data_IF_945362675023
#
_entry.id   IF_945362675023
#
_cell.length_a   1.000
_cell.length_b   1.000
_cell.length_c   1.000
_cell.angle_alpha   90.00
_cell.angle_beta   90.00
_cell.angle_gamma   90.00
#
_symmetry.space_group_name_H-M   'P 1'
#
loop_
_entity.id
_entity.type
_entity.pdbx_description
1 polymer ?
#
# COMPACT_ATOMS: atom_id res chain seq x y z
N UNK A 1 20.27 -10.79 -12.43
CA UNK A 1 20.24 -9.41 -11.24
C UNK A 1 21.39 -8.77 -10.30
N UNK A 2 21.57 -8.22 -10.34
CA UNK A 2 22.58 -7.60 -9.39
C UNK A 2 21.68 -7.69 -7.98
N UNK A 3 22.65 -8.61 -6.84
CA UNK A 3 22.21 -8.52 -5.49
C UNK A 3 21.33 -7.54 -4.70
N UNK A 4 22.09 -6.15 -5.16
CA UNK A 4 21.21 -5.31 -4.11
C UNK A 4 19.87 -4.72 -4.95
N UNK A 5 19.49 -5.20 -5.82
CA UNK A 5 18.30 -5.13 -7.06
C UNK A 5 17.18 -6.34 -6.32
N UNK A 6 17.73 -7.34 -5.54
CA UNK A 6 17.02 -8.19 -4.82
C UNK A 6 16.94 -8.36 -3.72
N UNK A 7 17.67 -7.24 -3.11
CA UNK A 7 18.13 -6.87 -1.35
C UNK A 7 16.47 -5.92 -1.05
N UNK A 8 16.54 -4.95 -2.61
CA UNK A 8 15.35 -4.21 -2.18
C UNK A 8 13.91 -4.60 -2.65
N UNK A 9 13.99 -5.32 -3.44
CA UNK A 9 12.67 -6.06 -3.35
C UNK A 9 11.76 -4.95 -4.65
N UNK A 10 12.43 -4.87 -5.10
CA UNK A 10 11.85 -3.42 -6.00
C UNK A 10 10.41 -3.66 -7.23
N UNK A 11 10.98 -5.26 -7.33
CA UNK A 11 9.43 -5.98 -8.31
C UNK A 11 8.05 -5.62 -7.32
N UNK A 12 8.44 -5.70 -6.50
CA UNK A 12 7.23 -6.15 -5.10
C UNK A 12 6.52 -4.73 -4.81
N UNK A 13 7.39 -3.94 -5.03
CA UNK A 13 6.72 -2.03 -4.40
C UNK A 13 6.88 -1.38 -5.64
N UNK A 14 7.67 -1.21 -7.00
CA UNK A 14 7.44 -0.52 -7.82
C UNK A 14 6.43 0.45 -8.47
N UNK A 15 5.06 -0.80 -8.06
CA UNK A 15 3.66 0.19 -8.74
C UNK A 15 3.17 0.69 -7.54
N UNK A 16 3.40 0.87 -6.41
CA UNK A 16 3.42 2.02 -5.23
C UNK A 16 3.84 3.10 -5.45
N UNK A 17 4.46 3.57 -6.53
CA UNK A 17 5.09 5.07 -7.27
C UNK A 17 3.80 5.54 -7.55
N UNK A 18 2.99 4.43 -8.30
CA UNK A 18 1.40 5.22 -9.01
C UNK A 18 0.56 5.79 -8.31
N UNK A 19 0.89 5.88 -6.61
CA UNK A 19 0.19 6.39 -5.86
C UNK A 19 0.60 7.54 -5.72
N UNK A 20 1.72 7.81 -5.52
CA UNK A 20 2.40 9.18 -5.26
C UNK A 20 2.18 10.01 -6.71
N UNK A 21 2.24 9.34 -7.72
CA UNK A 21 1.76 10.27 -9.07
C UNK A 21 0.40 10.74 -9.16
N UNK A 22 -0.32 9.82 -8.62
CA UNK A 22 -1.77 9.98 -8.70
C UNK A 22 -2.12 11.07 -7.77
N UNK A 23 -1.59 11.22 -6.64
CA UNK A 23 -1.77 12.06 -5.05
C UNK A 23 -0.80 13.25 -6.10
N UNK A 24 0.14 13.34 -6.69
CA UNK A 24 0.79 14.58 -7.23
C UNK A 24 -0.08 15.31 -8.16
N UNK A 25 -0.52 14.63 -9.06
CA UNK A 25 -1.33 14.98 -9.70
C UNK A 25 -2.56 15.86 -9.24
N UNK A 26 -3.56 15.21 -8.35
CA UNK A 26 -4.84 15.81 -7.47
C UNK A 26 -4.38 17.25 -6.97
N UNK A 27 -2.99 16.87 -6.19
CA UNK A 27 -2.52 18.33 -5.27
C UNK A 27 -2.27 19.11 -6.35
N UNK A 28 -2.06 18.73 -7.90
CA UNK A 28 -1.17 20.32 -8.37
C UNK A 28 0.26 19.89 -8.09
N UNK A 29 0.82 19.27 -7.61
CA UNK A 29 2.34 18.98 -6.63
C UNK A 29 2.92 18.31 -7.16
N UNK A 30 3.53 18.21 -8.38
CA UNK A 30 4.47 17.51 -9.18
C UNK A 30 5.98 17.44 -8.42
N UNK A 31 5.68 17.63 -7.44
CA UNK A 31 7.64 17.47 -7.31
C UNK A 31 8.10 15.94 -7.26
N UNK A 32 9.20 15.90 -8.04
CA UNK A 32 10.13 15.18 -8.38
C UNK A 32 10.74 14.54 -7.04
N UNK A 33 10.93 15.16 -6.15
CA UNK A 33 11.83 14.97 -4.96
C UNK A 33 10.90 14.13 -4.11
N UNK A 34 9.08 14.21 -4.37
CA UNK A 34 8.16 13.27 -3.60
C UNK A 34 7.90 11.61 -3.76
N UNK A 35 8.74 11.57 -5.60
CA UNK A 35 8.76 10.37 -6.12
C UNK A 35 10.04 9.44 -5.62
N UNK A 36 11.69 10.37 -5.07
CA UNK A 36 12.51 9.97 -4.88
C UNK A 36 12.30 9.76 -3.36
N UNK A 37 11.29 10.33 -2.18
CA UNK A 37 11.12 10.22 -1.22
C UNK A 37 10.36 8.92 -0.81
N UNK A 38 9.55 8.68 -1.85
CA UNK A 38 8.37 7.44 -2.01
C UNK A 38 9.53 5.79 -1.71
N UNK A 39 10.57 6.52 -3.61
CA UNK A 39 11.33 5.23 -3.33
C UNK A 39 12.68 4.58 -2.52
N UNK A 40 12.60 5.59 -2.01
CA UNK A 40 13.63 5.24 -0.69
C UNK A 40 12.71 4.89 0.56
N UNK A 41 11.46 5.40 1.04
CA UNK A 41 10.68 5.09 1.87
C UNK A 41 9.87 3.65 1.66
N UNK A 42 10.27 2.79 0.44
CA UNK A 42 10.08 1.91 0.31
C UNK A 42 10.72 0.83 0.11
N UNK A 43 12.14 0.98 -0.24
CA UNK A 43 13.64 0.40 -0.32
C UNK A 43 13.52 0.24 1.45
N UNK A 44 13.83 1.34 2.20
CA UNK A 44 13.62 1.37 3.84
C UNK A 44 12.45 0.06 4.17
N UNK A 45 11.21 0.31 4.20
CA UNK A 45 10.48 -0.56 4.55
C UNK A 45 10.52 -2.46 4.25
N UNK A 46 10.88 -2.34 3.16
CA UNK A 46 11.31 -3.54 2.74
C UNK A 46 13.19 -4.09 3.18
N UNK A 47 13.67 -3.26 2.93
CA UNK A 47 15.17 -3.83 3.75
C UNK A 47 15.16 -4.16 5.39
N UNK A 48 14.39 -3.02 6.06
CA UNK A 48 14.49 -3.21 7.56
C UNK A 48 13.80 -4.69 7.90
N UNK A 49 12.82 -4.95 7.12
CA UNK A 49 11.96 -6.42 7.33
C UNK A 49 12.93 -7.08 6.93
N UNK A 50 13.61 -7.75 5.66
CA UNK A 50 14.60 -8.15 5.37
C UNK A 50 15.93 -8.48 6.40
N UNK A 51 16.27 -7.25 7.22
CA UNK A 51 17.32 -7.49 8.23
C UNK A 51 16.71 -7.89 9.22
N UNK A 52 15.62 -7.83 9.82
CA UNK A 52 15.17 -8.54 11.14
C UNK A 52 15.16 -9.87 10.97
N UNK A 53 14.32 -10.48 9.28
CA UNK A 53 14.48 -11.90 8.98
C UNK A 53 15.77 -12.38 9.12
N UNK A 54 16.47 -11.43 9.20
CA UNK A 54 18.28 -12.26 9.45
C UNK A 54 18.31 -12.50 7.57
N UNK A 55 18.21 -11.63 6.74
CA UNK A 55 18.66 -11.90 5.29
C UNK A 55 19.54 -11.06 4.70
N UNK A 56 19.74 -10.28 5.37
CA UNK A 56 20.48 -8.83 5.00
C UNK A 56 21.59 -8.25 5.77
N UNK A 57 22.28 -7.61 5.35
CA UNK A 57 23.28 -6.49 6.78
C UNK A 57 22.04 -5.18 6.75
N UNK A 58 22.70 -4.89 8.29
CA UNK A 58 22.45 -3.21 8.66
C UNK A 58 22.70 -2.05 7.22
N UNK A 59 23.52 -2.10 7.06
CA UNK A 59 23.92 -1.03 5.80
C UNK A 59 22.75 -1.01 4.69
N UNK A 60 22.07 -2.19 3.93
CA UNK A 60 21.14 -1.98 3.15
C UNK A 60 19.86 -1.42 3.40
N UNK A 61 19.02 -1.20 5.37
CA UNK A 61 18.78 -0.43 5.71
C UNK A 61 18.42 0.91 5.61
N UNK A 62 19.71 1.10 6.54
CA UNK A 62 20.33 2.48 6.94
C UNK A 62 20.42 3.55 5.61
N UNK A 63 21.25 2.75 4.50
CA UNK A 63 21.37 3.54 3.56
C UNK A 63 20.03 4.29 2.83
N UNK A 64 18.76 3.66 2.70
CA UNK A 64 17.67 4.08 2.12
C UNK A 64 17.10 5.10 3.25
N UNK A 65 17.05 4.68 4.72
CA UNK A 65 16.65 5.48 5.77
C UNK A 65 17.74 7.04 5.40
N UNK A 66 18.62 7.09 5.75
CA UNK A 66 19.64 8.57 5.48
C UNK A 66 18.98 9.01 4.39
N UNK A 67 18.79 8.60 2.67
CA UNK A 67 18.00 9.39 1.82
C UNK A 67 17.09 9.60 2.27
N UNK A 68 16.20 9.09 2.71
CA UNK A 68 14.51 9.06 2.76
C UNK A 68 14.67 10.51 3.75
N UNK A 69 15.76 11.01 4.72
CA UNK A 69 16.20 12.11 5.50
C UNK A 69 16.28 13.47 4.89
N UNK A 70 17.82 12.75 4.02
CA UNK A 70 18.05 13.64 2.90
C UNK A 70 16.96 14.05 2.22
N UNK A 71 15.87 14.26 1.46
CA UNK A 71 14.59 14.15 1.13
C UNK A 71 14.01 15.17 1.47
N UNK A 72 14.04 15.03 3.11
CA UNK A 72 13.34 16.53 3.58
C UNK A 72 13.81 17.92 3.37
N UNK A 73 14.92 18.19 2.58
CA UNK A 73 15.41 19.10 2.22
C UNK A 73 14.30 19.64 0.90
N UNK A 74 13.81 19.08 0.26
CA UNK A 74 13.13 19.40 -0.68
C UNK A 74 11.77 18.83 -0.86
N UNK A 75 11.28 18.33 -0.06
CA UNK A 75 9.50 18.22 0.21
C UNK A 75 8.71 19.45 1.03
N UNK A 76 7.82 19.16 1.13
CA UNK A 76 6.92 20.12 2.25
C UNK A 76 7.27 19.88 3.54
N UNK A 77 6.74 20.52 4.72
CA UNK A 77 6.68 19.85 6.03
C UNK A 77 5.70 19.35 6.43
N UNK A 78 4.26 18.98 5.62
CA UNK A 78 3.68 18.13 5.31
C UNK A 78 4.15 16.92 4.75
N UNK A 79 4.32 16.45 4.34
CA UNK A 79 5.05 15.51 3.63
C UNK A 79 6.55 14.82 4.29
N UNK A 80 7.31 15.71 5.04
CA UNK A 80 7.74 15.23 6.24
C UNK A 80 7.53 14.74 6.94
N UNK A 81 6.27 15.27 7.47
CA UNK A 81 5.64 14.65 8.77
C UNK A 81 5.12 13.38 8.22
N UNK A 82 4.51 13.15 7.10
CA UNK A 82 3.71 11.80 7.11
C UNK A 82 5.12 10.72 6.68
N UNK A 83 6.23 11.40 6.17
CA UNK A 83 7.36 10.10 5.70
C UNK A 83 8.07 9.77 7.37
N UNK A 84 7.95 10.78 8.05
CA UNK A 84 8.35 10.36 9.52
C UNK A 84 7.16 9.53 10.00
N UNK A 85 6.15 9.58 10.09
CA UNK A 85 4.93 8.16 10.23
C UNK A 85 5.25 7.05 9.53
N UNK A 86 5.36 6.97 8.33
CA UNK A 86 6.19 6.44 7.43
C UNK A 86 7.35 5.00 8.06
N UNK A 87 8.04 5.71 8.44
CA UNK A 87 9.38 5.27 8.87
C UNK A 87 9.06 4.99 10.28
N UNK A 88 8.65 5.36 11.06
CA UNK A 88 8.10 4.90 12.31
C UNK A 88 7.24 3.67 12.27
N UNK A 89 6.24 3.44 11.63
CA UNK A 89 5.54 2.35 11.60
C UNK A 89 6.18 1.68 10.76
N UNK A 90 6.97 1.02 9.53
CA UNK A 90 7.42 0.47 9.19
C UNK A 90 8.96 -0.22 10.27
N UNK A 91 9.63 0.93 11.26
CA UNK A 91 10.00 0.38 12.36
C UNK A 91 9.50 -0.54 13.52
N UNK A 92 8.30 0.16 13.69
CA UNK A 92 7.50 -0.42 14.15
C UNK A 92 6.97 -2.14 13.94
N UNK A 93 6.46 -2.07 12.36
CA UNK A 93 6.17 -3.20 11.84
C UNK A 93 7.21 -4.39 11.83
N UNK A 94 8.46 -4.36 11.51
CA UNK A 94 9.66 -5.28 11.80
C UNK A 94 10.39 -5.40 13.03
N UNK A 95 10.27 -4.29 13.85
CA UNK A 95 11.04 -4.75 15.33
C UNK A 95 10.89 -5.54 16.10
N UNK A 96 11.66 -6.42 16.15
CA UNK A 96 11.02 -7.86 17.33
C UNK A 96 10.31 -7.35 18.41
N UNK A 97 10.67 -6.04 19.45
CA UNK A 97 10.37 -5.90 20.68
C UNK A 97 8.67 -5.64 20.52
N UNK A 98 8.17 -4.60 19.39
CA UNK A 98 6.88 -4.43 18.90
C UNK A 98 6.41 -5.15 17.86
N UNK A 99 7.14 -5.54 17.11
CA UNK A 99 6.78 -6.94 15.86
C UNK A 99 5.03 -6.84 15.26
N UNK A 100 4.56 -5.58 15.10
CA UNK A 100 3.41 -5.66 14.59
C UNK A 100 3.15 -6.62 13.25
N UNK A 101 3.86 -6.92 12.73
CA UNK A 101 3.92 -8.14 11.48
C UNK A 101 3.88 -9.13 11.94
N UNK A 102 4.12 -9.91 13.29
CA UNK A 102 3.43 -11.04 13.88
C UNK A 102 2.19 -10.99 15.15
N UNK A 103 1.62 -9.67 14.68
CA UNK A 103 0.35 -9.33 15.75
C UNK A 103 -0.67 -9.59 14.46
N UNK A 104 -2.18 -10.52 14.94
CA UNK A 104 -3.26 -10.29 14.15
C UNK A 104 -3.95 -9.21 14.35
N UNK A 105 -4.55 -9.05 12.59
CA UNK A 105 -5.18 -7.30 12.86
C UNK A 105 -4.13 -6.28 12.65
N UNK A 106 -3.21 -6.22 13.30
CA UNK A 106 -2.14 -4.55 13.38
C UNK A 106 -1.10 -5.70 12.42
N UNK A 107 -0.45 -6.48 11.67
CA UNK A 107 0.01 -6.44 10.63
C UNK A 107 -0.95 -6.16 9.18
N UNK A 108 -2.05 -6.49 9.04
CA UNK A 108 -2.99 -6.06 8.22
C UNK A 108 -3.06 -4.65 7.69
N UNK A 109 -3.57 -4.29 9.08
CA UNK A 109 -3.93 -2.13 9.30
C UNK A 109 -2.56 -1.91 8.67
N UNK A 110 -1.59 -2.18 9.62
CA UNK A 110 -0.11 -1.68 9.89
C UNK A 110 -0.13 -1.34 8.22
N UNK A 111 -0.09 -2.12 7.22
CA UNK A 111 0.67 -2.18 6.32
C UNK A 111 -0.32 -1.17 5.10
N UNK A 112 -1.54 -1.75 5.32
CA UNK A 112 -2.48 -0.95 4.83
C UNK A 112 -2.17 0.67 5.16
N UNK A 113 -2.17 1.06 5.88
CA UNK A 113 -1.65 2.55 6.63
C UNK A 113 -0.77 2.94 6.12
N UNK A 114 0.42 1.67 5.98
CA UNK A 114 1.80 2.79 5.38
C UNK A 114 1.65 2.81 4.07
N UNK A 115 1.13 1.70 3.27
CA UNK A 115 0.90 2.19 1.86
C UNK A 115 -0.10 2.96 1.43
N UNK A 116 -1.01 3.80 2.35
CA UNK A 116 -2.06 4.46 1.92
C UNK A 116 -1.14 6.11 2.46
N UNK A 117 -0.22 6.11 3.38
CA UNK A 117 0.73 7.25 3.85
C UNK A 117 1.34 8.03 2.35
N UNK A 118 2.02 6.67 1.34
CA UNK A 118 2.43 7.43 0.30
C UNK A 118 1.57 7.68 -0.41
N UNK A 119 0.34 7.52 -0.65
CA UNK A 119 -0.47 8.36 -1.60
C UNK A 119 -0.87 9.80 -0.77
N UNK A 120 -1.00 9.72 0.61
CA UNK A 120 -1.13 11.42 1.08
C UNK A 120 -0.04 11.83 0.92
N UNK A 121 1.63 11.10 0.65
CA UNK A 121 2.25 12.23 0.97
C UNK A 121 2.94 13.32 -0.13
N UNK A 122 2.16 13.54 -1.14
CA UNK A 122 2.61 14.81 -2.08
C UNK A 122 1.21 15.71 -2.04
N UNK A 123 0.55 15.44 -1.19
CA UNK A 123 -0.44 16.51 -0.29
C UNK A 123 0.08 17.49 0.45
N UNK A 124 -0.28 19.01 0.24
CA UNK A 124 0.40 20.05 0.96
C UNK A 124 -0.12 20.02 2.51
N UNK A 125 -1.08 19.92 2.88
CA UNK A 125 -2.20 20.31 3.52
C UNK A 125 -3.54 19.11 4.23
N UNK A 126 -3.72 18.78 5.72
CA UNK A 126 -4.80 18.52 6.12
C UNK A 126 -6.27 18.06 5.10
N UNK A 127 -6.05 19.70 5.19
CA UNK A 127 -7.43 19.88 4.01
C UNK A 127 -7.47 19.50 2.88
N UNK A 128 -5.99 19.01 2.06
CA UNK A 128 -6.26 18.75 0.73
C UNK A 128 -6.64 17.35 0.77
N UNK A 129 -6.56 16.69 2.25
CA UNK A 129 -6.60 14.88 2.19
C UNK A 129 -7.71 15.16 2.74
N UNK A 130 -8.24 15.96 3.75
CA UNK A 130 -9.77 15.88 3.98
C UNK A 130 -10.72 16.18 2.50
N UNK A 131 -10.17 16.68 1.28
CA UNK A 131 -11.16 17.07 0.27
C UNK A 131 -10.95 15.57 -0.51
N UNK A 132 -9.99 14.49 -0.37
CA UNK A 132 -9.95 13.36 -1.28
C UNK A 132 -10.47 12.18 -0.16
N UNK A 133 -10.63 12.12 1.26
CA UNK A 133 -10.85 11.62 1.98
C UNK A 133 -11.52 10.23 1.70
N UNK A 134 -12.91 10.13 0.60
CA UNK A 134 -13.35 9.18 0.28
C UNK A 134 -12.33 8.11 -0.70
N UNK A 135 -11.40 8.15 -1.60
CA UNK A 135 -10.50 7.79 -2.72
C UNK A 135 -9.55 7.21 -1.13
N UNK A 136 -8.80 8.34 -0.27
CA UNK A 136 -7.95 7.74 0.78
C UNK A 136 -8.37 6.77 1.73
N UNK A 137 -9.69 6.89 1.70
CA UNK A 137 -10.46 5.39 2.38
C UNK A 137 -10.73 4.01 1.28
N UNK A 138 -10.55 4.63 0.07
CA UNK A 138 -10.73 3.63 -1.47
C UNK A 138 -9.63 2.68 -1.19
N UNK A 139 -8.29 3.56 -1.37
CA UNK A 139 -6.85 2.87 -1.35
C UNK A 139 -6.87 1.87 -0.14
N UNK A 140 -6.97 2.57 1.15
CA UNK A 140 -7.05 1.99 2.36
C UNK A 140 -7.44 0.76 2.42
N UNK A 141 -9.06 0.84 1.89
CA UNK A 141 -9.57 -0.59 1.80
C UNK A 141 -8.99 -1.91 1.07
N UNK A 142 -8.68 -0.90 -0.17
CA UNK A 142 -7.92 -2.05 -1.52
C UNK A 142 -6.38 -2.63 -1.10
N UNK A 143 -5.63 -1.72 -0.11
CA UNK A 143 -4.40 -2.31 0.18
C UNK A 143 -4.52 -3.21 1.55
N UNK A 144 -5.78 -3.31 2.51
CA UNK A 144 -6.40 -4.25 3.38
C UNK A 144 -6.57 -5.44 2.69
N UNK A 145 -6.90 -5.48 1.68
CA UNK A 145 -7.79 -6.72 0.53
C UNK A 145 -6.60 -7.55 0.27
N UNK A 146 -5.70 -6.39 -0.46
CA UNK A 146 -4.28 -7.02 -1.01
C UNK A 146 -3.34 -7.65 0.16
N UNK A 147 -3.51 -7.15 1.02
CA UNK A 147 -3.11 -8.07 2.51
C UNK A 147 -3.20 -9.17 2.37
N UNK A 148 -4.27 -8.85 3.20
CA UNK A 148 -5.37 -10.29 3.65
C UNK A 148 -4.98 -11.68 2.36
N UNK A 149 -5.19 -10.95 1.00
CA UNK A 149 -4.79 -12.02 -0.19
C UNK A 149 -3.40 -12.57 -0.08
N UNK A 150 -2.49 -11.20 0.66
CA UNK A 150 -1.26 -11.92 0.59
C UNK A 150 -0.79 -13.19 1.82
N UNK A 151 -1.55 -12.82 2.96
CA UNK A 151 -1.36 -13.31 4.27
C UNK A 151 -2.02 -15.00 3.93
N UNK A 152 -3.35 -14.82 3.25
CA UNK A 152 -3.52 -16.24 2.29
C UNK A 152 -2.87 -17.00 1.71
N UNK A 153 -1.95 -16.66 1.20
CA UNK A 153 -1.14 -17.26 -0.11
C UNK A 153 0.14 -18.03 1.01
N UNK A 154 0.60 -17.08 1.65
CA UNK A 154 1.35 -17.09 2.96
C UNK A 154 1.60 -17.94 3.95
N UNK A 155 0.51 -18.71 4.18
CA UNK A 155 -0.31 -18.74 5.29
C UNK A 155 0.55 -20.04 5.60
N UNK A 156 0.87 -21.19 4.64
CA UNK A 156 1.22 -22.13 5.70
C UNK A 156 3.02 -21.99 5.69
N UNK A 157 3.34 -20.63 5.50
CA UNK A 157 4.94 -20.53 5.61
C UNK A 157 5.01 -19.86 6.64
N UNK A 158 3.96 -18.52 6.66
CA UNK A 158 4.10 -17.89 8.27
C UNK A 158 3.42 -19.30 9.37
N UNK A 159 2.58 -19.78 8.94
CA UNK A 159 2.43 -20.90 10.47
C UNK A 159 4.01 -21.74 10.71
N UNK A 160 4.54 -22.22 9.52
CA UNK A 160 5.70 -22.37 10.41
C UNK A 160 7.05 -21.92 10.86
N UNK A 161 6.70 -20.75 10.41
CA UNK A 161 7.97 -20.00 11.52
C UNK A 161 7.03 -19.22 12.41
N UNK A 162 5.96 -19.54 12.93
CA UNK A 162 5.04 -19.14 14.31
C UNK A 162 4.92 -17.73 14.36
N UNK A 163 4.50 -17.03 12.81
CA UNK A 163 3.78 -15.53 12.61
C UNK A 163 2.66 -15.58 12.57
N UNK A 164 2.02 -15.17 13.81
CA UNK A 164 0.83 -14.73 13.99
C UNK A 164 -0.24 -13.94 13.32
N UNK A 165 -0.28 -14.13 11.86
CA UNK A 165 -0.82 -13.08 11.03
C UNK A 165 -2.26 -13.19 11.12
N UNK A 166 -3.06 -12.38 10.41
CA UNK A 166 -5.04 -11.90 10.85
C UNK A 166 -5.43 -13.49 10.01
N UNK A 167 -4.68 -14.00 9.13
CA UNK A 167 -5.14 -15.33 8.63
C UNK A 167 -4.51 -16.39 9.16
N UNK A 168 -3.80 -16.33 10.00
CA UNK A 168 -3.09 -17.61 10.42
C UNK A 168 -4.26 -17.84 11.73
N UNK A 169 -4.28 -16.21 12.66
CA UNK A 169 -4.85 -16.40 13.67
C UNK A 169 -6.95 -17.12 13.48
N UNK A 170 -7.63 -16.52 12.63
CA UNK A 170 -8.82 -16.60 12.28
C UNK A 170 -9.15 -17.40 10.94
N UNK A 171 -8.00 -18.15 10.60
CA UNK A 171 -8.27 -19.09 9.44
C UNK A 171 -8.57 -18.47 8.09
N UNK A 172 -8.42 -19.52 7.04
CA UNK A 172 -8.56 -18.57 5.00
C UNK A 172 -9.97 -18.36 5.17
N UNK A 173 -10.18 -19.12 5.85
CA UNK A 173 -12.43 -19.22 5.76
C UNK A 173 -12.99 -17.49 5.83
N UNK A 174 -12.14 -17.22 7.20
CA UNK A 174 -12.62 -15.97 7.99
C UNK A 174 -12.17 -14.99 7.24
N UNK A 175 -10.96 -15.07 6.63
CA UNK A 175 -9.79 -14.04 5.96
C UNK A 175 -10.80 -13.53 4.91
N UNK A 176 -11.29 -14.92 4.05
CA UNK A 176 -12.01 -14.36 2.96
C UNK A 176 -13.21 -13.93 2.75
N UNK A 177 -13.95 -14.17 3.64
CA UNK A 177 -15.23 -13.58 4.07
C UNK A 177 -14.97 -11.95 4.31
N UNK A 178 -13.45 -11.58 5.11
CA UNK A 178 -13.28 -10.56 5.54
C UNK A 178 -13.10 -9.85 4.17
N UNK A 179 -12.05 -10.64 3.06
CA UNK A 179 -12.21 -10.19 1.46
C UNK A 179 -13.45 -9.43 1.15
N UNK A 180 -14.39 -10.57 1.40
CA UNK A 180 -15.59 -10.18 0.63
C UNK A 180 -16.37 -8.99 1.06
N UNK A 181 -16.53 -9.13 2.36
CA UNK A 181 -17.29 -7.65 3.28
C UNK A 181 -16.52 -6.23 2.59
N UNK A 182 -15.05 -6.03 2.77
CA UNK A 182 -14.40 -5.22 2.15
C UNK A 182 -14.50 -4.53 0.69
N UNK A 183 -14.80 -6.20 0.11
CA UNK A 183 -15.03 -5.62 -1.48
C UNK A 183 -16.61 -5.09 -1.53
N UNK A 184 -17.63 -5.48 -0.44
CA UNK A 184 -18.93 -4.84 -1.03
C UNK A 184 -18.31 -3.38 -0.34
N UNK A 185 -17.54 -3.27 0.59
CA UNK A 185 -17.47 -1.62 1.01
C UNK A 185 -17.17 -0.63 -0.01
N UNK A 186 -15.97 -1.70 -0.57
CA UNK A 186 -15.42 -0.25 -1.95
C UNK A 186 -16.57 -0.74 -2.86
N UNK A 187 -17.45 -1.05 -3.21
CA UNK A 187 -18.55 -0.99 -4.26
C UNK A 187 -19.26 -0.09 -3.45
N UNK A 188 -19.69 0.01 -2.47
CA UNK A 188 -20.59 1.46 -1.47
C UNK A 188 -19.90 2.60 -1.96
N UNK A 189 -18.47 2.36 -1.21
CA UNK A 189 -17.76 3.85 -1.72
C UNK A 189 -17.85 4.00 -3.14
N UNK A 190 -17.38 3.31 -3.86
CA UNK A 190 -17.19 3.37 -5.63
C UNK A 190 -18.64 4.69 -6.12
N UNK A 191 -19.83 4.19 -5.25
CA UNK A 191 -21.34 4.95 -5.66
C UNK A 191 -21.12 6.36 -5.49
N UNK A 192 -20.24 6.61 -4.19
CA UNK A 192 -19.87 8.43 -3.62
C UNK A 192 -19.30 8.92 -4.31
N UNK A 193 -18.09 8.05 -5.04
CA UNK A 193 -16.86 8.83 -5.77
C UNK A 193 -17.84 8.90 -7.48
N UNK A 194 -18.60 8.49 -7.62
CA UNK A 194 -19.15 8.58 -9.40
C UNK A 194 -19.47 9.63 -9.75
N UNK A 195 -19.87 10.95 -8.92
CA UNK A 195 -19.85 12.62 -9.87
C UNK A 195 -18.52 12.45 -9.54
N UNK A 196 -17.49 12.53 -9.16
CA UNK A 196 -16.14 13.23 -9.17
C UNK A 196 -15.33 12.33 -10.12
N UNK A 197 -15.49 10.60 -9.73
CA UNK A 197 -14.41 10.14 -10.72
C UNK A 197 -15.29 8.80 -11.31
N UNK A 198 -15.94 9.20 -12.76
CA UNK A 198 -17.04 8.30 -12.73
C UNK A 198 -16.09 6.88 -13.47
N UNK A 199 -15.31 6.68 -14.36
CA UNK A 199 -14.60 5.75 -14.41
C UNK A 199 -13.74 4.79 -13.52
N UNK A 200 -13.11 5.33 -12.58
CA UNK A 200 -12.65 5.06 -11.15
C UNK A 200 -13.56 4.00 -10.52
N UNK A 201 -14.91 4.77 -10.46
CA UNK A 201 -15.95 4.09 -9.90
C UNK A 201 -16.44 2.74 -10.61
N UNK A 202 -17.00 3.01 -11.75
CA UNK A 202 -16.87 1.60 -12.27
C UNK A 202 -16.03 0.63 -12.71
N UNK A 203 -15.08 1.21 -12.63
CA UNK A 203 -13.55 -0.09 -13.12
C UNK A 203 -13.64 -0.13 -11.58
N UNK A 204 -13.51 0.21 -10.18
CA UNK A 204 -13.43 -0.44 -9.01
C UNK A 204 -15.25 -1.19 -8.70
N UNK A 205 -15.73 -0.70 -9.21
CA UNK A 205 -17.10 -1.69 -8.89
C UNK A 205 -17.16 -3.07 -9.71
N UNK A 206 -16.75 -3.18 -11.19
CA UNK A 206 -16.65 -4.49 -11.82
C UNK A 206 -15.48 -5.10 -11.34
N UNK A 207 -13.96 -4.77 -10.76
CA UNK A 207 -13.16 -5.25 -9.88
C UNK A 207 -13.28 -6.29 -9.25
N UNK A 208 -14.15 -5.25 -8.12
CA UNK A 208 -14.61 -5.93 -6.96
C UNK A 208 -16.07 -7.08 -7.07
N UNK A 209 -16.46 -6.60 -8.26
CA UNK A 209 -17.68 -8.08 -8.78
C UNK A 209 -16.89 -9.40 -9.23
N UNK A 210 -15.79 -8.69 -9.85
CA UNK A 210 -15.03 -10.27 -10.51
C UNK A 210 -14.63 -11.31 -9.31
N UNK A 211 -13.84 -10.13 -8.26
CA UNK A 211 -13.14 -10.82 -7.18
C UNK A 211 -14.39 -11.48 -6.00
N UNK A 212 -15.55 -11.00 -5.82
CA UNK A 212 -16.68 -11.46 -5.13
C UNK A 212 -16.98 -12.77 -5.38
N UNK A 213 -16.49 -13.27 -6.64
CA UNK A 213 -16.90 -14.51 -7.27
C UNK A 213 -15.82 -15.52 -7.11
N UNK A 214 -14.38 -15.26 -6.98
CA UNK A 214 -13.63 -15.99 -6.52
C UNK A 214 -13.75 -16.81 -4.86
N UNK A 215 -13.76 -17.70 -4.86
CA UNK A 215 -13.96 -19.04 -4.04
C UNK A 215 -12.70 -19.54 -3.30
N UNK A 216 -11.81 -19.71 -4.09
CA UNK A 216 -10.34 -19.93 -3.73
C UNK A 216 -9.41 -18.81 -3.75
N UNK A 217 -8.65 -18.57 -2.91
CA UNK A 217 -7.46 -17.47 -3.16
C UNK A 217 -6.09 -18.00 -3.29
N UNK A 218 -5.11 -17.75 -4.58
CA UNK A 218 -3.83 -18.50 -4.83
C UNK A 218 -2.95 -17.38 -5.41
N UNK A 219 -1.68 -17.66 -5.79
CA UNK A 219 -0.86 -16.68 -6.28
C UNK A 219 -0.95 -16.15 -7.87
N UNK A 220 -2.28 -16.89 -8.53
CA UNK A 220 -3.08 -16.29 -9.71
C UNK A 220 -3.54 -15.30 -9.41
N UNK A 221 -4.65 -15.40 -8.40
CA UNK A 221 -5.63 -14.51 -7.97
C UNK A 221 -4.74 -13.46 -7.38
N UNK A 222 -3.66 -14.09 -6.25
CA UNK A 222 -2.60 -12.16 -5.94
C UNK A 222 -2.44 -11.46 -7.03
N UNK A 223 -1.64 -12.69 -8.22
CA UNK A 223 -1.30 -11.24 -9.58
C UNK A 223 -2.12 -11.19 -10.15
N UNK A 224 -3.12 -11.16 -10.42
CA UNK A 224 -4.33 -10.50 -10.99
C UNK A 224 -5.14 -9.67 -10.36
N UNK A 225 -5.04 -9.93 -8.95
CA UNK A 225 -5.21 -8.42 -8.03
C UNK A 225 -4.32 -7.61 -8.13
N UNK A 226 -3.59 -7.71 -8.05
CA UNK A 226 -2.24 -6.28 -8.40
C UNK A 226 -2.52 -5.69 -9.74
N UNK A 227 -2.44 -6.82 -10.61
CA UNK A 227 -2.60 -5.86 -12.01
C UNK A 227 -4.02 -5.40 -12.26
N UNK A 228 -5.14 -6.15 -11.99
CA UNK A 228 -6.39 -4.97 -11.67
C UNK A 228 -5.98 -3.69 -11.21
N UNK A 229 -5.44 -3.79 -10.02
CA UNK A 229 -5.02 -2.57 -9.13
C UNK A 229 -4.96 -1.21 -9.89
N UNK A 230 -3.49 -2.13 -10.44
CA UNK A 230 -2.43 -0.95 -11.77
C UNK A 230 -3.48 -0.32 -12.71
N UNK A 231 -4.20 -1.21 -13.07
CA UNK A 231 -5.57 -0.68 -14.17
C UNK A 231 -6.46 0.54 -13.38
N UNK A 232 -7.23 -0.43 -12.76
CA UNK A 232 -7.97 1.29 -11.58
C UNK A 232 -6.78 2.57 -11.61
N UNK A 233 -5.68 2.10 -10.98
CA UNK A 233 -4.83 3.56 -11.00
C UNK A 233 -4.68 4.00 -12.26
N UNK A 234 -4.20 3.61 -13.77
CA UNK A 234 -4.29 3.87 -14.56
C UNK A 234 -5.93 4.48 -15.71
N UNK A 235 -6.80 3.68 -15.19
CA UNK A 235 -8.27 4.53 -15.29
C UNK A 235 -8.47 6.01 -14.47
N UNK A 236 -7.82 5.88 -13.57
CA UNK A 236 -7.94 7.20 -12.29
C UNK A 236 -7.56 8.33 -13.23
N UNK A 237 -6.26 7.95 -13.87
CA UNK A 237 -5.57 9.12 -14.71
C UNK A 237 -6.37 9.39 -15.72
N UNK A 238 -7.15 9.21 -16.30
CA UNK A 238 -8.29 9.24 -17.54
C UNK A 238 -9.49 9.81 -17.12
N UNK A 239 -9.48 9.60 -16.11
CA UNK A 239 -10.33 10.75 -14.99
C UNK A 239 -10.48 11.67 -15.04
N UNK A 240 -9.22 12.11 -14.55
CA UNK A 240 -8.62 13.01 -13.84
C UNK A 240 -8.18 14.08 -15.17
N UNK A 241 -7.83 13.05 -16.43
CA UNK A 241 -7.92 14.09 -17.52
C UNK A 241 -8.90 14.39 -18.51
N UNK A 242 -10.16 13.97 -17.58
CA UNK A 242 -11.51 13.84 -18.46
C UNK A 242 -12.09 15.46 -17.31
N UNK A 243 -11.72 15.64 -16.35
CA UNK A 243 -12.29 16.80 -15.47
C UNK A 243 -11.42 18.13 -15.81
N UNK A 244 -10.47 17.73 -16.33
CA UNK A 244 -9.66 19.33 -16.91
C UNK A 244 -9.48 19.42 -18.08
N UNK A 245 -9.87 18.66 -19.25
CA UNK A 245 -9.77 18.97 -20.50
C UNK A 245 -11.42 19.45 -20.57
#
# INVERSE_FOLDING_TARGET
MPIVLKCFRVKDWIHYLGYTLLASILSNNLNIFNFFSTTFLLSYSYSINEYYDKKMEKKYFIIPLLLSILMFLFVSPFSISISLLFLLLFMFYSWPKVWLEGRPILSTISNSIGFTLLFILPFQSIREVLRYWSLILLIFILNTVAQLIHEIVDFNEDKKINKITTTVKFGIQASIILIKSFLLIIILISFLLMKEFLLVSLSSIIFSIYFLRQERINNRIRKKFKLLGIFVGVVYLLDFIRLFA
#
